data_IF_049469301513
#
_entry.id   IF_049469301513
#
_cell.length_a   1.000
_cell.length_b   1.000
_cell.length_c   1.000
_cell.angle_alpha   90.00
_cell.angle_beta   90.00
_cell.angle_gamma   90.00
#
_symmetry.space_group_name_H-M   'P 1'
#
loop_
_entity.id
_entity.type
_entity.pdbx_description
1 polymer ?
#
# COMPACT_ATOMS: atom_id res chain seq x y z
N UNK A 1 43.09 25.75 -22.50
CA UNK A 1 42.56 24.62 -21.53
C UNK A 1 41.03 23.98 -21.52
N UNK A 2 40.79 22.81 -21.96
CA UNK A 2 39.20 22.60 -21.48
C UNK A 2 38.89 21.94 -20.54
N UNK A 3 38.34 22.21 -19.35
CA UNK A 3 37.96 21.66 -18.35
C UNK A 3 36.99 20.38 -18.20
N UNK A 4 36.77 18.90 -18.43
CA UNK A 4 35.94 18.60 -18.42
C UNK A 4 35.51 18.63 -16.55
N UNK A 5 34.24 18.67 -16.66
CA UNK A 5 32.99 18.62 -15.65
C UNK A 5 33.08 16.98 -15.52
N UNK A 6 33.51 16.31 -14.82
CA UNK A 6 32.75 14.68 -14.38
C UNK A 6 31.70 14.97 -13.47
N UNK A 7 30.86 14.60 -13.65
CA UNK A 7 29.44 14.05 -13.04
C UNK A 7 29.49 13.08 -12.66
N UNK A 8 29.17 13.14 -11.16
CA UNK A 8 29.22 11.93 -9.71
C UNK A 8 27.97 11.46 -10.15
N UNK A 9 27.33 10.76 -10.74
CA UNK A 9 26.34 9.95 -10.71
C UNK A 9 26.33 9.07 -8.93
N UNK A 10 25.98 9.82 -8.03
CA UNK A 10 25.27 8.90 -6.69
C UNK A 10 24.24 7.86 -6.88
N UNK A 11 24.76 6.56 -6.83
CA UNK A 11 23.63 5.37 -7.00
C UNK A 11 23.04 5.10 -5.82
N UNK A 12 22.03 5.85 -5.76
CA UNK A 12 20.97 5.59 -4.57
C UNK A 12 20.79 3.95 -4.32
N UNK A 13 21.36 3.40 -3.45
CA UNK A 13 21.18 1.67 -2.86
C UNK A 13 19.90 1.61 -1.97
N UNK A 14 18.76 0.90 -2.73
CA UNK A 14 17.42 0.84 -1.29
C UNK A 14 17.95 0.64 -0.61
N UNK A 15 18.00 1.09 0.81
CA UNK A 15 18.48 1.03 1.67
C UNK A 15 17.72 -0.41 2.74
N UNK A 16 17.96 -1.47 2.62
CA UNK A 16 17.19 -2.49 3.19
C UNK A 16 16.93 -2.36 4.54
N UNK A 17 15.83 -2.10 5.23
CA UNK A 17 15.60 -1.42 6.53
C UNK A 17 15.52 -3.26 7.41
N UNK A 18 16.15 -2.99 8.22
CA UNK A 18 16.62 -4.21 9.05
C UNK A 18 15.56 -4.27 10.11
N UNK A 19 14.80 -5.44 10.61
CA UNK A 19 13.68 -5.74 11.58
C UNK A 19 14.71 -5.44 12.95
N UNK A 20 14.07 -4.34 13.55
CA UNK A 20 14.56 -4.39 15.07
C UNK A 20 14.33 -5.47 16.21
N UNK A 21 15.50 -5.30 17.08
CA UNK A 21 15.70 -6.22 17.88
C UNK A 21 14.49 -6.86 18.59
N UNK A 22 13.51 -8.01 18.70
CA UNK A 22 12.89 -8.30 18.92
C UNK A 22 11.25 -8.13 17.72
N UNK A 23 11.60 -7.83 16.99
CA UNK A 23 10.60 -7.54 16.26
C UNK A 23 10.58 -8.82 15.25
N UNK A 24 9.38 -9.41 14.22
CA UNK A 24 8.77 -10.65 13.38
C UNK A 24 9.94 -10.62 12.90
N UNK A 25 10.39 -11.53 12.75
CA UNK A 25 11.51 -11.80 11.21
C UNK A 25 10.52 -11.66 10.05
N UNK A 26 11.07 -11.10 9.13
CA UNK A 26 10.50 -10.68 7.53
C UNK A 26 9.52 -9.33 7.58
N UNK A 27 9.11 -9.03 8.65
CA UNK A 27 8.74 -7.44 8.86
C UNK A 27 8.89 -6.39 8.94
N UNK A 28 9.09 -5.22 8.60
CA UNK A 28 9.95 -4.33 8.33
C UNK A 28 9.29 -2.72 8.66
N UNK A 29 9.32 -1.85 9.15
CA UNK A 29 8.77 -0.44 8.94
C UNK A 29 8.33 -0.28 7.74
N UNK A 30 6.96 0.80 7.04
CA UNK A 30 7.07 0.92 5.79
C UNK A 30 7.63 2.37 5.86
N UNK A 31 8.01 2.57 4.90
CA UNK A 31 8.95 4.06 4.20
C UNK A 31 8.37 4.87 4.32
N UNK A 32 6.83 5.13 4.43
CA UNK A 32 6.06 6.19 4.38
C UNK A 32 6.53 6.91 6.22
N UNK A 33 6.81 5.09 7.07
CA UNK A 33 6.20 5.79 8.72
C UNK A 33 7.81 4.98 9.04
N UNK A 34 8.87 6.01 8.41
CA UNK A 34 10.64 4.99 9.00
C UNK A 34 10.82 4.72 10.23
N UNK A 35 10.42 5.24 11.39
CA UNK A 35 9.90 5.91 12.56
C UNK A 35 8.98 4.94 13.25
N UNK A 36 9.19 4.23 14.85
CA UNK A 36 7.89 4.24 15.47
C UNK A 36 7.81 4.49 16.99
N UNK A 37 6.95 4.55 17.56
CA UNK A 37 7.14 5.10 18.84
C UNK A 37 7.92 4.38 19.71
N UNK A 38 8.49 4.43 21.21
CA UNK A 38 9.72 4.32 21.35
C UNK A 38 9.00 2.84 21.95
N UNK A 39 9.84 1.83 22.47
CA UNK A 39 9.89 0.18 23.09
C UNK A 39 8.24 -0.43 22.34
N UNK A 40 8.08 0.21 21.29
CA UNK A 40 6.80 -0.93 20.47
C UNK A 40 8.08 -1.89 19.51
N UNK A 41 7.33 -3.15 18.85
CA UNK A 41 7.90 -3.82 18.32
C UNK A 41 6.83 -4.32 17.49
N UNK A 42 6.80 -4.70 16.38
CA UNK A 42 6.44 -4.87 14.87
C UNK A 42 6.55 -6.59 14.90
N UNK A 43 4.60 -7.15 15.91
CA UNK A 43 4.62 -8.30 15.80
C UNK A 43 4.01 -9.29 15.05
N UNK A 44 3.24 -8.29 13.63
CA UNK A 44 2.75 -8.48 13.06
C UNK A 44 2.65 -7.80 11.54
N UNK A 45 3.17 -8.60 10.70
CA UNK A 45 2.84 -7.13 9.32
C UNK A 45 2.34 -8.92 8.04
N UNK A 46 1.55 -7.72 6.98
CA UNK A 46 1.36 -8.47 5.96
C UNK A 46 0.98 -7.55 4.97
N UNK A 47 1.61 -7.65 3.51
CA UNK A 47 1.54 -7.11 2.61
C UNK A 47 0.71 -8.10 1.22
N UNK A 48 -0.35 -7.11 0.64
CA UNK A 48 -1.19 -7.83 -0.31
C UNK A 48 -0.88 -6.87 -1.17
N UNK A 49 -0.60 -7.67 -2.71
CA UNK A 49 -0.43 -7.35 -3.97
C UNK A 49 -2.10 -6.38 -4.07
N UNK A 50 -2.98 -6.91 -4.02
CA UNK A 50 -4.27 -6.55 -4.27
C UNK A 50 -5.02 -6.82 -3.13
N UNK A 51 -5.27 -6.00 -2.28
CA UNK A 51 -6.82 -6.00 -1.17
C UNK A 51 -7.38 -4.73 -1.26
N UNK A 52 -8.94 -4.50 0.46
CA UNK A 52 -9.10 -3.79 0.44
C UNK A 52 -9.24 -3.47 1.89
N UNK A 53 -8.97 -2.17 2.11
CA UNK A 53 -9.34 -1.77 3.67
C UNK A 53 -10.45 -0.87 3.63
N UNK A 54 -11.22 -1.31 4.70
CA UNK A 54 -12.36 -0.13 5.06
C UNK A 54 -11.83 0.53 6.30
N UNK A 55 -11.96 1.74 6.17
CA UNK A 55 -11.15 2.97 6.90
C UNK A 55 -12.59 2.79 8.21
N UNK A 56 -12.15 3.29 9.25
CA UNK A 56 -12.81 3.36 10.69
C UNK A 56 -13.39 4.75 10.07
N UNK A 57 -14.73 5.17 10.61
CA UNK A 57 -15.15 6.48 10.43
C UNK A 57 -15.84 7.38 11.82
N UNK A 58 -15.55 8.54 11.87
CA UNK A 58 -17.29 8.85 12.76
C UNK A 58 -18.36 9.19 12.53
N UNK A 59 -18.09 9.45 10.69
CA UNK A 59 -19.44 9.93 10.14
C UNK A 59 -19.30 9.14 8.57
N UNK A 60 -20.90 8.42 8.91
CA UNK A 60 -21.04 8.08 7.78
C UNK A 60 -21.14 8.93 6.36
N UNK A 61 -21.19 8.48 5.16
CA UNK A 61 -20.53 7.18 4.82
C UNK A 61 -19.17 6.21 4.81
N UNK A 62 -19.04 4.94 5.59
CA UNK A 62 -17.61 4.19 5.56
C UNK A 62 -16.92 4.15 4.08
N UNK A 63 -15.73 4.68 4.61
CA UNK A 63 -14.93 4.33 2.83
C UNK A 63 -14.07 3.02 3.13
N UNK A 64 -14.17 2.57 1.61
CA UNK A 64 -13.48 1.46 1.54
C UNK A 64 -12.15 1.71 0.14
N UNK A 65 -11.47 1.23 0.78
CA UNK A 65 -10.29 1.74 -0.34
C UNK A 65 -9.48 0.33 -0.82
N UNK A 66 -9.04 0.58 -1.94
CA UNK A 66 -8.38 -1.10 -3.06
C UNK A 66 -7.36 -0.63 -3.16
N UNK A 67 -6.30 -1.40 -3.30
CA UNK A 67 -4.92 -1.71 -4.04
C UNK A 67 -3.78 -2.32 -3.32
N UNK A 68 -2.43 -1.63 -3.53
CA UNK A 68 -1.26 -2.65 -2.53
C UNK A 68 -1.82 -2.33 -1.25
N UNK A 69 -2.24 -3.46 -0.26
CA UNK A 69 -2.29 -3.15 1.10
C UNK A 69 -1.07 -3.51 2.23
N UNK A 70 -0.65 -2.61 2.99
CA UNK A 70 0.81 -2.93 4.10
C UNK A 70 -0.02 -2.72 4.90
N UNK A 71 0.06 -4.46 6.07
CA UNK A 71 -0.80 -4.36 7.45
C UNK A 71 0.48 -4.15 8.21
N UNK A 72 0.50 -3.59 9.53
CA UNK A 72 1.48 -4.15 10.38
C UNK A 72 0.93 -3.00 12.02
N UNK A 73 1.55 -4.08 12.69
CA UNK A 73 0.68 -4.27 14.17
C UNK A 73 1.69 -4.17 15.22
N UNK A 74 2.02 -3.71 15.87
CA UNK A 74 2.95 -2.79 16.48
C UNK A 74 2.34 -3.09 18.09
N UNK A 75 3.06 -4.40 18.97
CA UNK A 75 2.92 -4.16 20.24
C UNK A 75 4.17 -3.68 20.96
N UNK A 76 4.27 -3.47 22.74
CA UNK A 76 4.82 -2.89 23.74
C UNK A 76 4.45 -4.08 24.69
N UNK A 77 5.39 -3.85 25.83
CA UNK A 77 5.37 -4.63 27.18
C UNK A 77 4.17 -3.89 28.14
N UNK A 78 3.28 -4.89 28.66
CA UNK A 78 1.86 -4.79 29.26
C UNK A 78 2.50 -3.21 30.25
N UNK A 79 1.83 -2.42 31.07
CA UNK A 79 1.42 -1.41 31.78
C UNK A 79 2.93 -0.11 31.17
N UNK A 80 3.27 -0.18 30.22
CA UNK A 80 4.42 0.94 29.74
C UNK A 80 4.13 1.53 28.33
N UNK A 81 2.25 1.58 27.43
CA UNK A 81 1.87 2.09 26.43
C UNK A 81 1.99 3.48 26.30
N UNK A 82 2.06 3.77 25.51
CA UNK A 82 1.22 5.03 25.47
C UNK A 82 -0.31 5.08 24.99
N UNK A 83 -0.68 6.19 25.61
CA UNK A 83 -2.16 6.31 25.56
C UNK A 83 -2.76 6.74 23.81
N UNK A 84 -3.77 6.32 23.98
CA UNK A 84 -4.50 6.49 22.36
C UNK A 84 -4.29 7.78 22.02
N UNK A 85 -4.58 8.60 22.88
CA UNK A 85 -4.28 10.06 22.19
C UNK A 85 -2.98 10.21 21.68
N UNK A 86 -2.07 10.00 22.91
CA UNK A 86 -0.35 10.18 22.01
C UNK A 86 -0.34 9.43 20.62
N UNK A 87 -0.74 8.19 20.76
CA UNK A 87 -0.72 7.28 19.49
C UNK A 87 -1.37 7.76 17.95
N UNK A 88 -2.37 8.35 18.47
CA UNK A 88 -3.55 9.26 17.37
C UNK A 88 -2.95 10.33 17.00
N UNK A 89 -2.01 11.29 17.73
CA UNK A 89 -1.84 12.67 17.71
C UNK A 89 -0.10 12.48 16.92
N UNK A 90 0.80 11.13 17.54
CA UNK A 90 1.71 10.83 16.41
C UNK A 90 1.95 10.79 15.14
N UNK A 91 0.71 9.86 15.27
CA UNK A 91 0.83 9.72 13.48
C UNK A 91 -0.58 10.62 12.69
N UNK A 92 -1.30 11.35 13.01
CA UNK A 92 -1.72 12.99 12.67
C UNK A 92 -0.40 13.92 12.83
N UNK A 93 0.12 13.74 13.26
CA UNK A 93 1.51 14.77 13.25
C UNK A 93 2.09 14.37 12.09
N UNK A 94 2.95 12.73 11.92
CA UNK A 94 3.08 12.56 10.76
C UNK A 94 2.68 12.35 9.69
N UNK A 95 1.62 11.93 9.21
CA UNK A 95 0.76 12.21 8.03
C UNK A 95 0.96 13.96 7.61
N UNK A 96 0.32 14.55 8.68
CA UNK A 96 0.49 16.08 8.50
C UNK A 96 1.97 16.93 7.82
N UNK A 97 2.60 16.00 8.65
CA UNK A 97 4.35 16.70 7.82
C UNK A 97 4.68 16.59 6.70
N UNK A 98 4.51 14.73 6.24
CA UNK A 98 4.54 14.44 4.83
C UNK A 98 3.17 14.64 3.99
N UNK A 99 2.57 16.20 4.48
CA UNK A 99 2.01 16.57 3.52
C UNK A 99 0.18 15.99 2.98
N UNK A 100 -0.14 15.02 4.12
CA UNK A 100 -1.27 14.20 4.15
C UNK A 100 -2.18 15.09 4.39
N UNK A 101 -3.39 14.88 3.62
CA UNK A 101 -4.86 15.76 4.19
C UNK A 101 -5.32 14.89 5.29
N UNK A 102 -5.56 14.93 6.20
CA UNK A 102 -6.75 14.46 6.84
C UNK A 102 -7.58 14.07 6.90
N UNK A 103 -8.41 13.14 7.26
CA UNK A 103 -10.16 12.65 6.57
C UNK A 103 -10.84 12.63 7.43
N UNK A 104 -10.16 11.74 8.16
CA UNK A 104 -10.71 11.91 9.39
C UNK A 104 -10.11 11.44 11.02
N UNK A 105 -10.30 11.80 12.43
CA UNK A 105 -9.65 11.45 13.10
C UNK A 105 -10.72 11.33 14.67
N UNK A 106 -10.56 10.30 15.29
CA UNK A 106 -11.04 9.88 16.79
C UNK A 106 -9.62 10.20 17.34
N UNK A 107 -9.34 11.07 18.34
CA UNK A 107 -8.63 10.97 19.00
C UNK A 107 -7.86 9.90 20.17
N UNK A 108 -9.11 9.21 20.29
CA UNK A 108 -9.05 7.96 21.01
C UNK A 108 -8.83 6.58 20.58
N UNK A 109 -9.18 6.79 19.30
CA UNK A 109 -9.35 5.47 18.70
C UNK A 109 -8.47 5.40 17.09
N UNK A 110 -8.65 6.37 16.04
CA UNK A 110 -8.04 6.44 15.21
C UNK A 110 -7.56 7.58 14.45
N UNK A 111 -6.85 7.99 13.76
CA UNK A 111 -6.66 8.87 12.22
C UNK A 111 -6.41 8.10 11.44
N UNK A 112 -7.15 8.56 10.27
CA UNK A 112 -6.47 8.15 8.92
C UNK A 112 -6.50 9.74 8.00
N UNK A 113 -5.25 9.07 6.79
CA UNK A 113 -5.39 10.23 5.74
C UNK A 113 -5.03 9.94 4.32
N UNK A 114 -5.37 11.01 3.06
CA UNK A 114 -5.02 10.79 2.42
C UNK A 114 -3.38 11.74 2.01
N UNK A 115 -2.44 10.81 0.66
CA UNK A 115 -1.92 11.92 0.47
C UNK A 115 -1.37 11.54 -1.52
N UNK A 116 -1.04 12.61 -2.16
CA UNK A 116 -0.20 12.32 -3.47
C UNK A 116 0.82 11.99 -3.33
N UNK A 117 2.05 10.69 -3.59
CA UNK A 117 3.48 11.09 -4.08
C UNK A 117 3.52 10.31 -5.50
N UNK A 118 4.39 10.74 -5.61
CA UNK A 118 4.73 10.49 -7.03
C UNK A 118 3.84 9.96 -8.23
N UNK A 119 2.33 10.92 -8.11
CA UNK A 119 1.24 10.52 -9.33
C UNK A 119 0.80 9.49 -8.48
N UNK A 120 0.86 8.79 -7.14
CA UNK A 120 0.00 7.82 -6.76
C UNK A 120 -0.75 8.36 -5.41
N UNK A 121 -2.15 7.61 -5.66
CA UNK A 121 -2.71 7.68 -4.24
C UNK A 121 -2.77 6.98 -3.31
N UNK A 122 -2.36 7.31 -1.73
CA UNK A 122 -1.62 6.92 -0.51
C UNK A 122 -2.81 6.94 0.39
N UNK A 123 -3.42 6.03 1.26
CA UNK A 123 -4.61 5.97 2.14
C UNK A 123 -3.97 5.33 3.69
N UNK A 124 -3.61 6.16 4.44
CA UNK A 124 -3.15 5.52 5.57
C UNK A 124 -3.70 5.23 7.15
N UNK A 125 -4.19 4.38 7.80
CA UNK A 125 -4.93 4.68 9.15
C UNK A 125 -4.15 3.84 9.88
N UNK A 126 -3.67 4.48 10.95
CA UNK A 126 -3.35 4.39 12.48
C UNK A 126 -4.68 4.15 13.31
N UNK A 127 -4.58 2.95 13.95
CA UNK A 127 -6.17 2.81 15.22
C UNK A 127 -4.87 2.57 16.20
N UNK A 128 -5.63 3.38 17.92
CA UNK A 128 -4.76 2.90 18.58
C UNK A 128 -5.94 1.67 19.40
N UNK A 129 -5.15 0.76 19.99
CA UNK A 129 -6.18 -0.39 20.17
C UNK A 129 -5.64 -0.55 21.59
N UNK A 130 -6.76 -1.25 22.12
CA UNK A 130 -6.66 -1.61 23.80
C UNK A 130 -4.99 -2.21 24.20
N UNK A 131 -5.32 -1.98 25.30
CA UNK A 131 -3.69 -2.14 25.87
C UNK A 131 -2.47 -1.28 25.36
N UNK A 132 -2.71 -0.49 24.69
CA UNK A 132 -1.72 0.44 24.00
C UNK A 132 -1.26 -0.04 22.27
N UNK A 133 -1.80 -0.97 21.94
CA UNK A 133 -1.15 -1.72 20.64
C UNK A 133 -1.40 -0.79 19.83
N UNK A 134 -0.85 -1.10 18.38
CA UNK A 134 -1.12 0.31 17.16
C UNK A 134 -1.36 -0.99 16.06
N UNK A 135 -2.09 -0.53 15.54
CA UNK A 135 -3.07 -1.00 14.41
C UNK A 135 -2.69 -0.22 12.92
N UNK A 136 -1.79 -0.54 12.12
CA UNK A 136 -1.67 0.48 10.60
C UNK A 136 -1.78 -0.36 9.66
N UNK A 137 -2.94 0.37 8.55
CA UNK A 137 -2.94 0.37 7.37
C UNK A 137 -2.36 1.45 6.28
N UNK A 138 -2.25 0.84 5.53
CA UNK A 138 -1.54 1.60 4.21
C UNK A 138 -1.96 1.06 2.92
N UNK A 139 -2.86 1.91 2.41
CA UNK A 139 -3.21 1.26 0.80
C UNK A 139 -2.56 2.53 0.05
N UNK A 140 -1.71 2.25 -0.94
CA UNK A 140 -1.62 2.26 -2.31
C UNK A 140 -2.22 1.98 -3.29
N UNK A 141 -2.84 3.15 -4.12
CA UNK A 141 -3.92 3.11 -4.87
C UNK A 141 -3.20 2.38 -6.49
N UNK A 142 -3.90 1.24 -6.20
CA UNK A 142 -3.50 0.50 -7.73
C UNK A 142 -4.50 -0.34 -8.40
N UNK A 143 -4.14 -0.37 -9.67
CA UNK A 143 -5.80 -1.24 -10.36
C UNK A 143 -5.20 -2.71 -10.38
N UNK A 144 -6.31 -3.62 -9.99
CA UNK A 144 -6.40 -5.23 -10.09
C UNK A 144 -5.57 -5.71 -11.21
N UNK A 145 -4.92 -6.38 -11.21
CA UNK A 145 -4.21 -7.27 -12.61
C UNK A 145 -5.18 -8.76 -12.47
N UNK A 146 -5.92 -8.36 -13.55
CA UNK A 146 -6.58 -9.58 -14.23
C UNK A 146 -5.97 -10.59 -14.83
N UNK A 147 -6.10 -11.94 -13.74
CA UNK A 147 -5.09 -13.32 -14.20
C UNK A 147 -6.49 -14.30 -14.56
N UNK A 148 -7.87 -14.58 -13.97
CA UNK A 148 -8.71 -15.46 -14.78
C UNK A 148 -9.35 -14.86 -16.12
N UNK A 149 -9.24 -14.78 -17.17
CA UNK A 149 -9.89 -15.21 -18.32
C UNK A 149 -10.95 -15.89 -18.42
N UNK A 150 -12.08 -15.61 -18.62
CA UNK A 150 -13.17 -16.76 -19.25
C UNK A 150 -13.28 -17.21 -20.67
N UNK A 151 -13.33 -18.23 -20.80
CA UNK A 151 -13.45 -18.30 -21.79
C UNK A 151 -13.95 -17.91 -23.38
N UNK A 152 -13.71 -18.09 -24.91
CA UNK A 152 -14.19 -17.84 -25.75
C UNK A 152 -15.34 -16.97 -26.05
N UNK A 153 -16.11 -17.72 -25.45
CA UNK A 153 -17.77 -17.92 -25.76
C UNK A 153 -17.82 -15.65 -24.88
N UNK A 154 -17.58 -16.37 -23.39
CA UNK A 154 -17.90 -14.77 -23.20
C UNK A 154 -16.89 -13.56 -23.89
N UNK A 155 -16.38 -13.52 -24.42
CA UNK A 155 -15.70 -12.60 -25.43
C UNK A 155 -16.54 -12.45 -26.15
N UNK A 156 -16.82 -13.24 -27.43
CA UNK A 156 -17.85 -13.07 -28.19
C UNK A 156 -18.79 -12.25 -28.10
N UNK A 157 -20.04 -12.91 -26.53
CA UNK A 157 -20.99 -12.24 -25.92
C UNK A 157 -20.90 -10.89 -25.77
N UNK A 158 -19.85 -10.20 -25.10
CA UNK A 158 -19.52 -8.94 -24.59
C UNK A 158 -19.06 -7.45 -25.68
N UNK A 159 -18.51 -8.50 -26.93
CA UNK A 159 -18.27 -7.64 -28.39
C UNK A 159 -19.79 -8.05 -28.94
N UNK A 160 -20.42 -8.60 -29.10
CA UNK A 160 -21.91 -8.23 -29.21
C UNK A 160 -22.60 -7.77 -28.70
N UNK A 161 -23.13 -7.99 -27.78
CA UNK A 161 -23.59 -6.61 -26.86
C UNK A 161 -23.36 -5.38 -26.24
N UNK A 162 -21.72 -5.18 -26.57
CA UNK A 162 -21.16 -3.78 -26.22
C UNK A 162 -20.33 -3.14 -27.19
N UNK A 163 -20.14 -3.78 -28.22
CA UNK A 163 -18.91 -3.27 -29.48
C UNK A 163 -17.80 -3.57 -29.04
N UNK A 164 -17.57 -3.87 -27.49
CA UNK A 164 -15.94 -3.97 -27.08
C UNK A 164 -16.07 -5.00 -26.37
N UNK A 165 -14.54 -5.33 -26.18
CA UNK A 165 -14.29 -6.19 -25.01
C UNK A 165 -12.98 -5.78 -24.36
N UNK A 166 -12.73 -5.79 -23.14
CA UNK A 166 -11.55 -5.71 -22.50
C UNK A 166 -10.81 -7.06 -22.44
N UNK A 167 -9.74 -7.37 -22.82
CA UNK A 167 -8.82 -8.61 -22.89
C UNK A 167 -7.77 -8.05 -21.89
N UNK A 168 -7.54 -9.15 -20.65
CA UNK A 168 -7.15 -8.62 -19.70
C UNK A 168 -5.90 -10.18 -19.61
N UNK A 169 -4.72 -9.99 -19.20
CA UNK A 169 -3.24 -10.90 -18.85
C UNK A 169 -2.71 -11.03 -20.53
N UNK A 170 -2.83 -9.80 -20.35
CA UNK A 170 -2.00 -9.32 -21.83
C UNK A 170 -0.32 -8.60 -21.25
N UNK A 171 0.97 -9.11 -20.93
CA UNK A 171 1.93 -8.49 -20.44
C UNK A 171 3.17 -8.12 -21.33
N UNK A 172 3.78 -7.14 -21.14
CA UNK A 172 4.73 -6.60 -21.48
C UNK A 172 6.00 -6.23 -20.41
N UNK A 173 6.74 -6.40 -20.77
CA UNK A 173 7.87 -5.68 -20.09
C UNK A 173 8.18 -4.44 -20.34
N UNK A 174 8.89 -3.67 -19.07
CA UNK A 174 8.95 -2.06 -18.97
C UNK A 174 9.64 -1.18 -20.27
N UNK A 175 8.52 -0.66 -21.17
CA UNK A 175 8.97 -0.19 -22.06
C UNK A 175 9.09 -0.72 -23.35
N UNK A 176 8.89 -1.83 -23.21
CA UNK A 176 9.12 -2.85 -24.87
C UNK A 176 7.87 -3.22 -25.24
N UNK A 177 7.70 -3.71 -26.63
CA UNK A 177 6.65 -4.34 -26.75
C UNK A 177 6.33 -5.85 -27.00
N UNK A 178 7.24 -6.39 -26.67
CA UNK A 178 7.57 -8.05 -26.53
C UNK A 178 6.36 -8.45 -25.80
N UNK A 179 5.76 -9.00 -26.40
CA UNK A 179 4.52 -10.01 -25.18
C UNK A 179 5.38 -11.20 -24.32
N UNK A 180 5.07 -11.07 -22.98
CA UNK A 180 5.54 -11.50 -21.89
C UNK A 180 4.92 -13.25 -22.35
N UNK A 181 5.51 -14.45 -22.29
CA UNK A 181 5.13 -15.93 -21.88
C UNK A 181 3.52 -15.65 -21.05
N UNK A 182 3.72 -15.26 -19.88
CA UNK A 182 2.23 -15.26 -19.20
C UNK A 182 0.99 -14.60 -19.77
N UNK A 183 1.28 -14.18 -21.36
CA UNK A 183 -0.01 -13.21 -22.07
C UNK A 183 -0.61 -14.84 -22.85
N UNK A 184 0.56 -15.62 -23.24
CA UNK A 184 -0.42 -16.88 -24.23
C UNK A 184 -1.45 -17.50 -23.74
N UNK A 185 -2.23 -17.81 -22.32
CA UNK A 185 -3.05 -18.50 -22.38
C UNK A 185 -4.63 -17.22 -22.57
N UNK A 186 -4.31 -16.32 -22.45
CA UNK A 186 -5.29 -14.96 -22.52
C UNK A 186 -4.97 -14.68 -24.44
N UNK A 187 -4.13 -14.80 -25.28
CA UNK A 187 -4.16 -14.89 -25.97
C UNK A 187 -4.69 -16.07 -27.08
N UNK A 188 -4.49 -17.05 -26.62
CA UNK A 188 -5.18 -18.23 -27.29
C UNK A 188 -6.69 -18.41 -26.65
N UNK A 189 -6.95 -17.93 -25.54
CA UNK A 189 -8.80 -17.56 -25.57
C UNK A 189 -9.18 -16.59 -26.59
N UNK A 190 -8.60 -15.18 -26.95
CA UNK A 190 -8.79 -14.75 -28.05
C UNK A 190 -8.78 -15.14 -29.22
N UNK A 191 -8.02 -15.72 -29.48
CA UNK A 191 -8.01 -17.00 -31.08
C UNK A 191 -8.82 -17.63 -31.17
N UNK A 192 -9.62 -17.97 -30.55
CA UNK A 192 -10.68 -19.02 -31.04
C UNK A 192 -12.29 -18.32 -31.25
#
# INVERSE_FOLDING_TARGET
MKTRLAVLAAILSPAVALAAPGDKPGCADHPLFPTRLPDYRLTDCKVSEYDSVRFLKMKEPQRTEEGRVTYLFYQRPPNQGASALEIVRNYQNALTKIGATIVDVDERHFVYGKLVQDGREIWAQAEARPGGMIRLYIVEKKEMAQHVVADAAAFSNDLKATGHVAVYGIYFDTAKAELKPESTPALQEVAK
#
